data_IF_563011618275
#
_entry.id   IF_563011618275
#
_cell.length_a   1.000
_cell.length_b   1.000
_cell.length_c   1.000
_cell.angle_alpha   90.00
_cell.angle_beta   90.00
_cell.angle_gamma   90.00
#
_symmetry.space_group_name_H-M   'P 1'
#
loop_
_entity.id
_entity.type
_entity.pdbx_description
1 polymer ?
#
# COMPACT_ATOMS: atom_id res chain seq x y z
N UNK A 1 5.06 -3.97 -8.06
CA UNK A 1 5.01 -2.54 -7.89
C UNK A 1 6.34 -2.62 -9.23
N UNK A 2 6.44 -1.36 -9.61
CA UNK A 2 7.16 -1.03 -10.50
C UNK A 2 8.13 0.13 -10.00
N UNK A 3 8.30 0.33 -9.06
CA UNK A 3 9.59 1.32 -7.95
C UNK A 3 10.64 1.34 -8.72
N UNK A 4 11.54 0.01 -8.90
CA UNK A 4 12.75 -0.05 -9.43
C UNK A 4 12.59 0.90 -10.33
N UNK A 5 11.88 0.25 -11.44
CA UNK A 5 11.58 0.96 -13.06
C UNK A 5 11.33 2.40 -12.80
N UNK A 6 10.65 2.55 -12.24
CA UNK A 6 10.18 4.21 -11.95
C UNK A 6 11.55 5.13 -11.00
N UNK A 7 12.46 4.19 -10.69
CA UNK A 7 13.15 5.76 -9.97
C UNK A 7 14.31 5.11 -11.02
N UNK A 8 14.82 4.38 -11.73
CA UNK A 8 15.52 4.09 -13.23
C UNK A 8 15.09 5.03 -14.38
N UNK A 9 13.99 5.12 -14.50
CA UNK A 9 13.31 6.19 -15.15
C UNK A 9 13.58 7.88 -14.82
N UNK A 10 13.13 7.95 -13.86
CA UNK A 10 13.39 9.40 -13.18
C UNK A 10 14.87 9.85 -13.03
N UNK A 11 15.19 8.67 -12.44
CA UNK A 11 17.11 9.03 -11.77
C UNK A 11 18.31 8.18 -12.33
N UNK A 12 17.96 7.60 -13.64
CA UNK A 12 18.79 6.90 -14.07
C UNK A 12 20.26 6.12 -13.60
N UNK A 13 19.03 5.82 -11.96
CA UNK A 13 19.69 4.79 -11.11
C UNK A 13 18.84 3.75 -10.51
N UNK A 14 19.90 3.09 -9.37
CA UNK A 14 19.25 1.69 -9.35
C UNK A 14 18.86 2.20 -7.68
N UNK A 15 17.98 1.84 -6.58
CA UNK A 15 18.10 1.76 -5.51
C UNK A 15 17.71 0.43 -4.68
N UNK A 16 18.28 0.31 -3.56
CA UNK A 16 18.64 -0.95 -2.87
C UNK A 16 17.28 -1.13 -2.91
N UNK A 17 16.86 -2.48 -2.75
CA UNK A 17 15.69 -3.53 -2.29
C UNK A 17 15.38 -3.43 -0.90
N UNK A 18 16.43 -3.25 -0.15
CA UNK A 18 16.64 -2.94 1.62
C UNK A 18 15.83 -1.46 1.53
N UNK A 19 16.30 -0.37 0.60
CA UNK A 19 15.79 0.95 1.12
C UNK A 19 14.02 0.78 0.46
N UNK A 20 13.89 0.03 -0.39
CA UNK A 20 12.74 0.03 -0.69
C UNK A 20 11.63 -0.22 0.04
N UNK A 21 11.99 -1.48 0.62
CA UNK A 21 11.03 -2.26 2.31
C UNK A 21 11.09 -1.23 3.09
N UNK A 22 12.10 -0.30 3.57
CA UNK A 22 12.22 0.69 4.69
C UNK A 22 11.20 1.75 3.97
N UNK A 23 10.92 2.21 2.95
CA UNK A 23 10.13 3.09 2.83
C UNK A 23 8.92 2.41 3.04
N UNK A 24 8.60 1.31 2.40
CA UNK A 24 7.23 0.35 2.52
C UNK A 24 6.30 0.44 3.79
N UNK A 25 7.57 -0.21 4.44
CA UNK A 25 7.18 -0.69 6.13
C UNK A 25 7.15 0.74 7.28
N UNK A 26 7.96 1.75 6.78
CA UNK A 26 8.00 3.02 7.78
C UNK A 26 7.16 4.26 6.82
N UNK A 27 7.13 3.77 5.72
CA UNK A 27 7.01 5.21 5.17
C UNK A 27 8.00 6.47 4.65
N UNK A 28 8.99 6.27 5.03
CA UNK A 28 10.26 7.14 4.35
C UNK A 28 11.29 5.98 4.79
N UNK A 29 12.71 6.68 4.47
CA UNK A 29 13.78 6.22 4.89
C UNK A 29 14.72 7.28 4.84
N UNK A 30 16.24 7.20 4.95
CA UNK A 30 17.41 8.17 4.91
C UNK A 30 17.87 8.26 3.68
N UNK A 31 16.92 8.96 2.36
CA UNK A 31 18.05 8.86 1.49
C UNK A 31 17.34 10.46 0.67
N UNK A 32 17.83 10.65 -0.32
CA UNK A 32 17.62 11.86 -1.23
C UNK A 32 16.43 12.24 -1.62
N UNK A 33 15.86 13.44 -0.85
CA UNK A 33 14.17 13.31 -1.29
C UNK A 33 13.13 13.25 -2.68
N UNK A 34 14.14 13.38 -3.60
CA UNK A 34 14.06 13.01 -4.87
C UNK A 34 13.37 11.22 -4.86
N UNK A 35 14.31 10.81 -4.19
CA UNK A 35 13.92 9.54 -4.71
C UNK A 35 13.44 8.78 -3.52
N UNK A 36 13.00 9.46 -2.31
CA UNK A 36 12.09 9.32 -1.86
C UNK A 36 10.42 9.73 -2.51
N UNK A 37 10.66 10.62 -2.59
CA UNK A 37 9.35 11.02 -3.64
C UNK A 37 8.74 9.79 -4.75
N UNK A 38 9.91 9.49 -5.56
CA UNK A 38 9.19 8.82 -6.49
C UNK A 38 8.94 7.48 -5.97
N UNK A 39 9.26 6.91 -5.30
CA UNK A 39 9.10 5.96 -4.07
C UNK A 39 7.87 5.89 -4.01
N UNK A 40 7.50 6.85 -2.99
CA UNK A 40 6.09 7.25 -2.28
C UNK A 40 5.11 7.47 -3.24
N UNK A 41 5.44 8.60 -4.55
CA UNK A 41 4.48 7.99 -5.25
C UNK A 41 3.95 7.07 -5.95
N UNK A 42 4.69 6.43 -6.48
CA UNK A 42 5.01 4.96 -7.04
C UNK A 42 3.90 3.80 -6.10
N UNK A 43 4.10 4.07 -4.71
CA UNK A 43 3.69 3.43 -3.69
C UNK A 43 2.22 3.86 -3.57
N UNK A 44 1.85 5.06 -3.47
CA UNK A 44 0.85 6.00 -3.21
C UNK A 44 -0.37 5.17 -4.55
N UNK A 45 0.36 5.43 -5.94
CA UNK A 45 -0.35 5.52 -6.69
C UNK A 45 -1.21 3.45 -7.04
N UNK A 46 -0.07 2.39 -6.80
CA UNK A 46 -0.97 1.40 -6.40
C UNK A 46 -1.55 1.78 -5.37
N UNK A 47 -1.84 1.53 -4.10
CA UNK A 47 -2.68 1.82 -3.03
C UNK A 47 -4.43 2.16 -3.54
N UNK A 48 -3.69 3.49 -3.96
CA UNK A 48 -5.40 3.91 -4.30
C UNK A 48 -5.71 3.27 -5.81
N UNK A 49 -5.06 2.53 -6.49
CA UNK A 49 -5.67 1.75 -7.90
C UNK A 49 -6.27 0.04 -6.73
N UNK A 50 -5.68 -0.29 -5.72
CA UNK A 50 -6.45 -0.97 -5.13
C UNK A 50 -7.75 -0.48 -4.21
N UNK A 51 -7.86 0.69 -4.08
CA UNK A 51 -9.00 1.23 -3.35
C UNK A 51 -10.07 1.66 -4.52
N UNK A 52 -10.08 1.51 -5.88
CA UNK A 52 -10.01 2.08 -6.94
C UNK A 52 -11.04 0.97 -7.03
N UNK A 53 -10.10 -0.14 -7.74
CA UNK A 53 -10.79 -2.09 -7.79
C UNK A 53 -11.98 -2.32 -6.88
N UNK A 54 -11.72 -1.66 -5.34
CA UNK A 54 -12.59 -2.13 -4.23
C UNK A 54 -14.29 -1.51 -4.66
N UNK A 55 -13.75 -0.42 -4.96
CA UNK A 55 -15.51 0.90 -5.43
C UNK A 55 -15.92 0.07 -6.61
N UNK A 56 -15.02 -0.17 -7.33
CA UNK A 56 -16.01 -1.08 -8.78
C UNK A 56 -16.50 -2.44 -8.32
N UNK A 57 -16.25 -2.63 -7.31
CA UNK A 57 -16.74 -4.26 -7.06
C UNK A 57 -18.14 -4.14 -5.58
N UNK A 58 -18.13 -3.04 -5.88
CA UNK A 58 -19.18 -2.53 -4.71
C UNK A 58 -18.96 -1.99 -3.27
N UNK A 59 -17.58 -1.88 -3.00
CA UNK A 59 -17.20 -1.54 -1.60
C UNK A 59 -17.50 0.14 -1.52
N UNK A 60 -18.19 0.30 -0.63
CA UNK A 60 -18.98 1.67 -0.32
C UNK A 60 -18.14 1.79 1.19
N UNK A 61 -17.21 2.43 1.13
CA UNK A 61 -16.39 3.02 2.51
C UNK A 61 -17.39 3.35 4.08
N UNK A 62 -18.80 4.07 3.24
CA UNK A 62 -19.90 4.27 4.68
C UNK A 62 -20.90 3.44 5.07
N UNK A 63 -20.43 2.19 4.15
CA UNK A 63 -20.95 1.41 5.04
C UNK A 63 -20.85 -0.25 5.15
N UNK A 64 -19.46 -0.07 4.80
CA UNK A 64 -18.41 -1.27 4.89
C UNK A 64 -17.62 -1.19 5.65
N UNK A 65 -16.57 -2.08 6.57
CA UNK A 65 -15.76 -2.15 7.18
C UNK A 65 -14.56 -3.45 6.31
N UNK A 66 -13.33 -2.62 6.63
CA UNK A 66 -12.44 -2.96 5.61
C UNK A 66 -11.66 -3.97 6.95
N UNK A 67 -11.32 -4.87 6.31
CA UNK A 67 -9.87 -5.59 6.99
C UNK A 67 -9.38 -5.98 6.25
N UNK A 68 -7.92 -5.34 6.48
CA UNK A 68 -6.68 -5.68 5.46
C UNK A 68 -5.46 -6.75 5.97
N UNK A 69 -5.33 -7.67 5.52
CA UNK A 69 -4.28 -8.96 5.68
C UNK A 69 -3.07 -9.19 5.15
N UNK A 70 -2.30 -9.07 5.27
CA UNK A 70 -1.30 -9.82 4.41
C UNK A 70 -0.38 -8.85 4.09
N UNK A 71 0.86 -9.56 3.05
CA UNK A 71 2.24 -8.74 2.92
C UNK A 71 2.27 -7.49 2.17
N UNK A 72 0.81 -7.06 1.58
CA UNK A 72 1.07 -5.59 1.40
C UNK A 72 0.33 -4.70 2.04
N UNK A 73 -0.02 -4.91 3.88
CA UNK A 73 -0.64 -3.75 4.54
C UNK A 73 -0.22 -3.32 5.08
N UNK A 74 1.14 -2.97 4.78
CA UNK A 74 2.05 -1.71 5.08
C UNK A 74 1.57 -0.79 4.70
N UNK A 75 1.68 -0.98 2.90
CA UNK A 75 1.43 0.03 2.09
C UNK A 75 0.37 0.92 2.28
N UNK A 76 -0.93 0.28 2.56
CA UNK A 76 -1.60 0.69 2.85
C UNK A 76 -1.94 1.42 3.95
N UNK A 77 -1.45 1.03 5.08
CA UNK A 77 -1.33 2.01 6.31
C UNK A 77 -0.44 2.73 5.79
N UNK A 78 0.58 2.97 5.19
CA UNK A 78 1.52 4.28 5.29
C UNK A 78 0.95 5.11 3.87
N UNK A 79 0.61 4.47 3.01
CA UNK A 79 0.42 5.59 1.82
C UNK A 79 -1.08 5.50 1.45
N UNK A 80 -2.29 4.95 2.39
CA UNK A 80 -3.72 4.63 1.62
C UNK A 80 -4.24 6.05 2.39
N UNK A 81 -5.33 6.77 1.83
CA UNK A 81 -6.03 7.72 2.56
C UNK A 81 -7.34 7.08 2.87
N UNK A 82 -8.01 7.04 4.08
CA UNK A 82 -8.95 6.18 4.50
C UNK A 82 -9.41 6.45 5.98
N UNK A 83 -10.75 6.14 6.42
CA UNK A 83 -11.10 6.38 7.99
C UNK A 83 -10.38 5.68 8.57
N UNK A 84 -10.21 5.40 9.51
CA UNK A 84 -9.62 4.47 10.20
C UNK A 84 -10.08 4.17 11.23
N UNK A 85 -11.35 4.85 11.37
CA UNK A 85 -12.14 3.53 12.31
C UNK A 85 -13.31 2.69 11.69
N UNK A 86 -13.21 2.53 10.09
CA UNK A 86 -13.92 1.73 9.72
C UNK A 86 -12.78 1.13 8.67
N UNK A 87 -11.75 1.31 8.73
CA UNK A 87 -10.90 0.01 8.13
C UNK A 87 -9.76 -0.34 9.43
N UNK A 88 -9.59 -1.85 9.37
CA UNK A 88 -8.90 -2.62 10.27
C UNK A 88 -7.77 -3.43 9.33
N UNK A 89 -6.16 -2.61 9.71
CA UNK A 89 -5.06 -3.42 8.97
C UNK A 89 -4.24 -4.27 10.11
N UNK A 90 -4.27 -5.62 10.01
CA UNK A 90 -3.39 -6.52 10.31
C UNK A 90 -1.89 -6.35 9.40
N UNK A 91 -0.98 -5.69 10.29
CA UNK A 91 0.56 -5.73 9.82
C UNK A 91 1.29 -6.08 9.91
N UNK A 92 1.44 -7.71 10.77
CA UNK A 92 2.11 -8.47 11.43
C UNK A 92 3.31 -9.00 10.97
N UNK A 93 2.69 -9.18 9.65
CA UNK A 93 3.61 -9.74 8.68
C UNK A 93 3.68 -8.66 7.36
N UNK A 94 4.86 -7.80 7.64
CA UNK A 94 5.38 -6.87 6.32
C UNK A 94 5.83 -7.42 5.19
N UNK A 95 5.60 -8.16 4.26
CA UNK A 95 6.22 -8.81 3.20
C UNK A 95 7.55 -7.41 2.74
N UNK A 96 8.68 -8.71 2.31
CA UNK A 96 9.64 -7.76 1.33
C UNK A 96 9.07 -7.09 -0.09
N UNK A 97 9.70 -6.38 -0.60
CA UNK A 97 9.72 -5.81 -1.83
C UNK A 97 8.88 -6.97 -3.17
N UNK A 98 10.00 -7.63 -3.13
CA UNK A 98 9.10 -8.95 -3.75
C UNK A 98 7.72 -9.39 -3.50
N UNK A 99 7.70 -9.39 -2.14
CA UNK A 99 6.27 -9.95 -2.01
C UNK A 99 5.09 -9.02 -2.18
N UNK A 100 5.49 -7.78 -2.23
CA UNK A 100 4.24 -6.55 -3.06
C UNK A 100 3.93 -6.80 -3.91
N UNK A 101 4.28 -7.65 -4.98
CA UNK A 101 3.27 -7.81 -6.18
C UNK A 101 1.98 -8.68 -6.36
N UNK A 102 1.52 -9.34 -4.66
CA UNK A 102 1.14 -9.74 -4.14
C UNK A 102 -0.05 -8.51 -3.93
N UNK A 103 -1.62 -8.64 -4.16
CA UNK A 103 -2.38 -8.07 -3.49
C UNK A 103 -2.33 -8.69 -1.99
N UNK A 104 -2.39 -7.88 -0.66
CA UNK A 104 -2.93 -7.37 0.95
C UNK A 104 -4.54 -8.58 0.52
N UNK A 105 -4.61 -8.90 1.28
CA UNK A 105 -5.58 -9.91 1.52
C UNK A 105 -7.05 -8.53 2.12
N UNK A 106 -7.90 -8.63 1.24
CA UNK A 106 -9.08 -7.67 1.94
C UNK A 106 -10.21 -8.54 1.90
N UNK A 107 -10.74 -8.13 3.11
CA UNK A 107 -11.77 -8.46 3.89
C UNK A 107 -12.91 -7.37 3.77
N UNK A 108 -14.02 -7.84 2.91
CA UNK A 108 -15.56 -6.53 3.21
C UNK A 108 -16.44 -6.71 4.28
N UNK A 109 -16.84 -6.04 4.73
CA UNK A 109 -18.15 -6.43 6.03
C UNK A 109 -18.94 -5.27 5.84
N UNK A 110 -19.96 -5.91 5.14
CA UNK A 110 -21.29 -4.58 5.43
C UNK A 110 -21.79 -3.99 6.76
N UNK A 111 -21.99 -2.67 6.96
CA UNK A 111 -21.83 -2.05 8.06
C UNK A 111 -23.37 -3.06 8.83
N UNK A 112 -23.55 -3.00 10.12
CA UNK A 112 -24.70 -3.83 10.79
C UNK A 112 -24.92 -5.20 9.78
N UNK A 113 -24.42 -5.64 9.05
CA UNK A 113 -23.84 -6.78 8.66
C UNK A 113 -23.73 -7.69 9.60
N UNK A 114 -23.77 -8.98 9.70
CA UNK A 114 -23.32 -10.29 10.18
C UNK A 114 -22.21 -10.33 9.76
N UNK A 115 -21.14 -11.12 10.04
CA UNK A 115 -20.17 -11.75 9.35
C UNK A 115 -20.58 -13.37 9.52
#
# INVERSE_FOLDING_TARGET
>A
LAVRENVMRAHHTTVDEAIINRVFRFGTADIKEDYLKTITDTATDYVEGIFQRLREHEYNPELMRLYVLGGGSCLIRNFGVYDASRVTINDDICATAKGYEYLAYVNLLKNGGTV
#
